data_IF_202208626224
#
_entry.id   IF_202208626224
#
_cell.length_a   1.000
_cell.length_b   1.000
_cell.length_c   1.000
_cell.angle_alpha   90.00
_cell.angle_beta   90.00
_cell.angle_gamma   90.00
#
_symmetry.space_group_name_H-M   'P 1'
#
loop_
_entity.id
_entity.type
_entity.pdbx_description
1 polymer ?
#
# COMPACT_ATOMS: atom_id res chain seq x y z
N UNK A 1 73.12 36.85 -4.44
CA UNK A 1 72.28 36.23 -3.89
C UNK A 1 70.87 36.58 -4.61
N UNK A 2 70.44 35.65 -5.54
CA UNK A 2 69.59 36.09 -7.02
C UNK A 2 68.38 35.52 -5.98
N UNK A 3 67.23 36.48 -5.66
CA UNK A 3 66.16 36.76 -5.51
C UNK A 3 65.33 35.69 -6.36
N UNK A 4 64.48 34.49 -5.95
CA UNK A 4 64.13 33.33 -7.03
C UNK A 4 62.40 34.20 -6.53
N UNK A 5 61.88 34.42 -7.64
CA UNK A 5 60.69 35.16 -7.84
C UNK A 5 60.06 34.00 -7.95
N UNK A 6 59.31 33.72 -7.00
CA UNK A 6 58.25 32.75 -6.68
C UNK A 6 56.64 33.30 -7.26
N UNK A 7 56.88 32.65 -8.74
CA UNK A 7 55.08 33.13 -9.85
C UNK A 7 54.46 32.53 -8.79
N UNK A 8 53.79 33.78 -8.29
CA UNK A 8 52.08 33.11 -7.63
C UNK A 8 51.35 32.46 -9.36
N UNK A 9 50.83 31.27 -9.39
CA UNK A 9 50.13 30.96 -10.26
C UNK A 9 48.86 31.67 -10.05
N UNK A 10 48.31 32.61 -10.68
CA UNK A 10 46.69 33.29 -11.05
C UNK A 10 45.86 32.31 -11.42
N UNK A 11 45.56 31.60 -10.38
CA UNK A 11 44.52 30.07 -10.61
C UNK A 11 43.35 31.16 -11.79
N UNK A 12 43.26 30.59 -12.74
CA UNK A 12 42.33 31.39 -14.02
C UNK A 12 40.95 30.95 -13.54
N UNK A 13 40.08 32.11 -13.70
CA UNK A 13 38.96 32.41 -13.27
C UNK A 13 37.82 31.48 -13.43
N UNK A 14 38.06 30.10 -14.41
CA UNK A 14 37.95 29.05 -15.07
C UNK A 14 37.97 27.51 -14.10
N UNK A 15 38.75 28.00 -13.31
CA UNK A 15 39.60 27.02 -12.32
C UNK A 15 38.21 26.99 -11.28
N UNK A 16 38.01 28.18 -10.87
CA UNK A 16 37.26 28.32 -9.53
C UNK A 16 35.71 28.18 -9.96
N UNK A 17 35.47 27.99 -11.29
CA UNK A 17 34.18 27.62 -11.75
C UNK A 17 34.16 26.26 -11.87
N UNK A 18 35.08 25.47 -12.04
CA UNK A 18 35.26 24.22 -12.19
C UNK A 18 34.74 23.45 -10.84
N UNK A 19 35.74 23.82 -9.55
CA UNK A 19 35.51 23.48 -8.50
C UNK A 19 34.17 23.99 -8.19
N UNK A 20 33.71 24.88 -8.22
CA UNK A 20 32.32 24.91 -7.48
C UNK A 20 31.17 24.21 -8.31
N UNK A 21 31.32 23.96 -9.45
CA UNK A 21 30.39 22.59 -10.31
C UNK A 21 30.77 21.28 -9.58
N UNK A 22 31.54 20.63 -9.00
CA UNK A 22 31.96 19.75 -8.47
C UNK A 22 31.59 19.69 -7.14
N UNK A 23 31.17 20.75 -6.34
CA UNK A 23 31.40 20.67 -5.19
C UNK A 23 29.35 20.76 -5.30
N UNK A 24 28.76 21.55 -6.07
CA UNK A 24 27.49 21.07 -6.23
C UNK A 24 26.99 20.20 -7.09
N UNK A 25 27.82 19.49 -7.81
CA UNK A 25 27.59 18.07 -7.95
C UNK A 25 27.50 17.24 -6.70
N UNK A 26 28.87 16.81 -6.17
CA UNK A 26 28.89 16.49 -4.70
C UNK A 26 27.61 16.64 -3.48
N UNK A 27 26.90 17.77 -3.30
CA UNK A 27 26.02 17.64 -2.82
C UNK A 27 24.25 17.35 -3.46
N UNK A 28 24.15 17.67 -4.81
CA UNK A 28 23.08 17.31 -5.54
C UNK A 28 22.73 15.95 -5.53
N UNK A 29 23.88 14.94 -5.65
CA UNK A 29 23.92 13.63 -5.65
C UNK A 29 23.14 12.79 -4.71
N UNK A 30 23.90 13.32 -2.94
CA UNK A 30 22.79 12.65 -2.13
C UNK A 30 21.49 13.17 -2.34
N UNK A 31 20.83 14.67 -2.17
CA UNK A 31 20.31 14.79 -2.12
C UNK A 31 18.79 14.70 -2.80
N UNK A 32 19.03 13.81 -4.76
CA UNK A 32 18.42 13.13 -5.35
C UNK A 32 18.58 11.62 -4.92
N UNK A 33 19.22 11.36 -4.31
CA UNK A 33 18.92 10.00 -4.03
C UNK A 33 18.15 10.13 -2.87
N UNK A 34 18.64 10.72 -2.03
CA UNK A 34 17.03 10.77 -0.67
C UNK A 34 15.71 11.12 -1.22
N UNK A 35 15.81 12.24 -1.85
CA UNK A 35 14.52 12.46 -2.65
C UNK A 35 13.68 11.31 -3.32
N UNK A 36 14.80 10.50 -4.32
CA UNK A 36 13.99 9.15 -4.55
C UNK A 36 13.90 8.08 -3.61
N UNK A 37 14.96 7.69 -2.78
CA UNK A 37 14.27 6.41 -1.47
C UNK A 37 12.78 7.06 -0.91
N UNK A 38 12.79 8.38 -0.69
CA UNK A 38 11.47 8.89 0.05
C UNK A 38 10.36 8.75 -0.69
N UNK A 39 10.02 9.01 -1.93
CA UNK A 39 9.12 8.90 -3.29
C UNK A 39 8.79 7.10 -3.22
N UNK A 40 10.08 6.78 -3.42
CA UNK A 40 9.96 4.89 -3.61
C UNK A 40 9.10 4.14 -2.02
N UNK A 41 9.22 4.69 -1.06
CA UNK A 41 8.95 4.44 0.28
C UNK A 41 7.47 4.70 0.59
N UNK A 42 6.97 5.95 -0.03
CA UNK A 42 5.94 6.80 0.26
C UNK A 42 5.18 5.55 -0.56
N UNK A 43 5.27 5.11 -1.77
CA UNK A 43 4.65 4.69 -2.69
C UNK A 43 4.24 2.93 -2.13
N UNK A 44 5.16 2.55 -1.71
CA UNK A 44 5.31 1.20 -0.97
C UNK A 44 4.51 1.34 0.05
N UNK A 45 3.87 2.11 1.05
CA UNK A 45 3.86 2.25 2.10
C UNK A 45 2.13 2.19 1.75
N UNK A 46 1.67 3.30 0.35
CA UNK A 46 0.40 3.47 -0.01
C UNK A 46 -0.16 2.63 -0.55
N UNK A 47 0.59 1.55 -1.12
CA UNK A 47 0.47 0.29 -1.59
C UNK A 47 -0.07 -0.94 -0.66
N UNK A 48 0.90 -0.53 0.47
CA UNK A 48 0.84 -1.98 1.81
C UNK A 48 -0.58 -1.23 2.36
N UNK A 49 -0.66 -0.12 2.53
CA UNK A 49 -2.18 0.34 3.25
C UNK A 49 -3.27 -0.20 2.25
N UNK A 50 -3.09 0.48 1.10
CA UNK A 50 -4.38 -0.39 -0.12
C UNK A 50 -4.41 -2.40 -0.45
N UNK A 51 -3.41 -2.56 -0.16
CA UNK A 51 -3.57 -3.75 0.37
C UNK A 51 -4.32 -4.90 1.88
N UNK A 52 -4.06 -4.08 2.45
CA UNK A 52 -4.99 -4.09 3.78
C UNK A 52 -5.92 -3.59 3.99
N UNK A 53 -6.52 -2.59 3.16
CA UNK A 53 -8.22 -2.06 3.14
C UNK A 53 -8.51 -3.26 2.51
N UNK A 54 -8.19 -3.85 1.06
CA UNK A 54 -8.56 -4.75 0.01
C UNK A 54 -9.17 -6.37 1.62
N UNK A 55 -7.94 -6.40 1.85
CA UNK A 55 -7.84 -7.78 2.65
C UNK A 55 -8.91 -7.80 3.65
N UNK A 56 -9.05 -6.27 4.54
CA UNK A 56 -9.96 -6.38 5.32
C UNK A 56 -11.88 -6.65 4.85
N UNK A 57 -11.89 -5.87 3.51
CA UNK A 57 -12.98 -5.50 2.64
C UNK A 57 -13.29 -7.27 2.47
N UNK A 58 -12.25 -7.79 2.10
CA UNK A 58 -12.85 -9.55 1.65
C UNK A 58 -13.24 -10.31 2.79
N UNK A 59 -12.61 -10.04 4.08
CA UNK A 59 -12.68 -11.16 5.13
C UNK A 59 -14.25 -10.59 5.37
N UNK A 60 -14.64 -8.88 5.71
CA UNK A 60 -15.81 -8.34 5.74
C UNK A 60 -16.93 -9.61 4.71
N UNK A 61 -16.49 -9.40 3.32
CA UNK A 61 -17.49 -10.03 2.10
C UNK A 61 -17.76 -11.41 2.72
N UNK A 62 -16.66 -12.37 2.71
CA UNK A 62 -16.78 -13.74 3.56
C UNK A 62 -17.62 -13.83 4.79
N UNK A 63 -17.74 -13.13 5.94
CA UNK A 63 -18.05 -13.23 7.01
C UNK A 63 -19.80 -12.84 6.47
N UNK A 64 -19.92 -11.91 5.61
CA UNK A 64 -21.08 -11.61 5.30
C UNK A 64 -21.93 -12.71 4.50
N UNK A 65 -21.12 -13.44 3.67
CA UNK A 65 -21.25 -14.62 3.13
C UNK A 65 -21.67 -15.78 3.85
N UNK A 66 -21.22 -16.22 5.03
CA UNK A 66 -21.00 -16.82 5.89
C UNK A 66 -22.53 -16.69 6.58
N UNK A 67 -23.04 -15.42 6.78
CA UNK A 67 -24.13 -15.30 7.83
C UNK A 67 -25.35 -15.31 6.74
N UNK A 68 -25.53 -14.92 5.17
CA UNK A 68 -26.13 -15.40 4.24
C UNK A 68 -26.52 -16.53 4.26
N UNK A 69 -25.43 -17.55 4.25
CA UNK A 69 -25.54 -19.03 4.71
C UNK A 69 -26.09 -19.98 5.56
N UNK A 70 -25.73 -19.57 6.84
CA UNK A 70 -26.64 -19.75 8.06
C UNK A 70 -27.79 -18.94 7.89
N UNK A 71 -28.34 -18.30 7.62
CA UNK A 71 -29.88 -17.58 7.49
C UNK A 71 -30.35 -18.14 6.79
N UNK A 72 -29.88 -19.08 5.50
CA UNK A 72 -30.44 -19.23 4.47
C UNK A 72 -30.39 -20.85 4.55
N UNK A 73 -29.67 -21.52 6.06
CA UNK A 73 -29.97 -22.87 6.04
C UNK A 73 -31.26 -23.24 6.91
N UNK A 74 -31.40 -24.30 6.30
CA UNK A 74 -32.81 -25.64 6.30
C UNK A 74 -33.16 -25.00 8.20
N UNK A 75 -32.35 -25.50 8.30
CA UNK A 75 -32.60 -25.35 10.54
C UNK A 75 -33.12 -23.63 10.90
N UNK A 76 -32.53 -22.79 10.28
CA UNK A 76 -32.85 -21.54 10.66
C UNK A 76 -34.11 -21.62 9.90
N UNK A 77 -34.55 -21.65 8.70
CA UNK A 77 -35.56 -21.60 8.05
C UNK A 77 -36.85 -22.14 8.80
N UNK A 78 -36.56 -23.49 9.71
CA UNK A 78 -37.21 -24.30 10.52
C UNK A 78 -37.71 -23.38 11.96
N UNK A 79 -36.50 -23.15 12.63
CA UNK A 79 -37.06 -22.22 13.86
C UNK A 79 -37.49 -21.11 13.31
N UNK A 80 -37.13 -20.25 12.60
CA UNK A 80 -37.93 -19.19 12.16
C UNK A 80 -39.69 -19.82 12.21
N UNK A 81 -39.76 -20.75 11.64
CA UNK A 81 -41.22 -20.99 10.93
C UNK A 81 -41.91 -21.82 12.71
N UNK A 82 -41.04 -22.25 13.42
CA UNK A 82 -41.63 -22.65 14.62
C UNK A 82 -42.41 -21.00 15.36
N UNK A 83 -40.77 -20.52 15.10
CA UNK A 83 -41.20 -19.06 16.28
C UNK A 83 -42.38 -18.45 15.37
N UNK A 84 -42.84 -18.31 14.39
CA UNK A 84 -44.08 -17.80 13.75
C UNK A 84 -45.02 -18.68 13.79
N UNK A 85 -45.26 -20.12 14.68
CA UNK A 85 -46.04 -20.76 15.15
C UNK A 85 -46.81 -21.61 13.54
N UNK A 86 -46.34 -22.13 12.73
CA UNK A 86 -46.02 -22.26 12.03
C UNK A 86 -45.36 -24.12 12.42
N UNK A 87 -46.34 -25.33 12.35
CA UNK A 87 -45.76 -26.68 12.54
C UNK A 87 -46.01 -27.57 11.04
N UNK A 88 -44.97 -28.16 11.27
CA UNK A 88 -44.15 -28.83 9.94
C UNK A 88 -45.74 -29.91 9.91
N UNK A 89 -46.69 -29.98 8.52
CA UNK A 89 -47.46 -30.54 8.65
C UNK A 89 -47.12 -31.43 7.36
N UNK A 90 -47.23 -33.05 7.53
CA UNK A 90 -46.80 -34.29 6.15
C UNK A 90 -47.74 -34.19 5.75
N UNK A 91 -49.20 -34.18 5.82
CA UNK A 91 -50.53 -34.22 5.08
C UNK A 91 -50.88 -34.04 3.83
N UNK A 92 -49.47 -33.46 2.96
CA UNK A 92 -49.95 -33.12 1.68
C UNK A 92 -48.66 -33.08 0.78
N UNK A 93 -47.68 -33.83 1.08
CA UNK A 93 -46.77 -33.46 0.21
C UNK A 93 -46.31 -34.38 -0.96
N UNK A 94 -46.79 -33.36 -2.29
CA UNK A 94 -46.41 -33.84 -3.58
C UNK A 94 -45.22 -33.88 -3.71
N UNK A 95 -44.71 -35.45 -3.45
CA UNK A 95 -43.18 -35.73 -4.05
C UNK A 95 -43.12 -35.45 -5.66
N UNK A 96 -43.12 -34.68 -6.06
CA UNK A 96 -42.58 -34.65 -7.45
C UNK A 96 -41.00 -34.97 -7.83
N UNK A 97 -41.63 -36.24 -8.46
CA UNK A 97 -40.61 -37.20 -9.15
C UNK A 97 -39.66 -36.36 -10.04
#
# INVERSE_FOLDING_TARGET
MRKKNQKRVRLLKGEKFMYFIIILLLCLIPMLNVYTSSLVTKTNIDVEKLKKEISSQEEENESLSMQIDELASIDNIFNVAKEYGLSYNNSSILQVK
#
